data_IF_204507704571
#
_entry.id   IF_204507704571
#
_cell.length_a   1.000
_cell.length_b   1.000
_cell.length_c   1.000
_cell.angle_alpha   90.00
_cell.angle_beta   90.00
_cell.angle_gamma   90.00
#
_symmetry.space_group_name_H-M   'P 1'
#
loop_
_entity.id
_entity.type
_entity.pdbx_description
1 polymer ?
#
# COMPACT_ATOMS: atom_id res chain seq x y z
N UNK A 1 -21.43 -10.76 -2.29
CA UNK A 1 -20.92 -9.66 -2.91
C UNK A 1 -19.27 -10.19 -2.42
N UNK A 2 -18.10 -10.10 -3.41
CA UNK A 2 -16.75 -10.30 -2.84
C UNK A 2 -15.97 -9.63 -2.35
N UNK A 3 -15.25 -10.08 -1.62
CA UNK A 3 -14.54 -9.10 0.04
C UNK A 3 -13.83 -8.04 -1.50
N UNK A 4 -13.16 -7.38 -0.64
CA UNK A 4 -11.94 -6.56 -1.24
C UNK A 4 -10.93 -7.15 -1.29
N UNK A 5 -10.38 -7.94 -0.36
CA UNK A 5 -9.57 -8.91 -0.75
C UNK A 5 -9.59 -9.90 -1.40
N UNK A 6 -10.17 -10.75 -2.14
CA UNK A 6 -11.04 -11.24 -2.81
C UNK A 6 -10.96 -10.41 -4.48
N UNK A 7 -11.41 -8.83 -4.47
CA UNK A 7 -11.24 -8.21 -6.08
C UNK A 7 -9.81 -7.70 -6.06
N UNK A 8 -8.93 -7.60 -4.80
CA UNK A 8 -7.83 -7.34 -5.22
C UNK A 8 -6.75 -8.48 -5.63
N UNK A 9 -7.08 -9.49 -5.07
CA UNK A 9 -6.54 -10.72 -5.57
C UNK A 9 -6.56 -11.46 -7.25
N UNK A 10 -7.65 -10.95 -7.48
CA UNK A 10 -8.74 -11.45 -9.20
C UNK A 10 -7.82 -10.07 -9.91
N UNK A 11 -7.75 -9.01 -9.19
CA UNK A 11 -6.69 -7.97 -10.34
C UNK A 11 -5.46 -7.87 -10.12
N UNK A 12 -4.86 -8.80 -8.99
CA UNK A 12 -3.47 -9.11 -8.89
C UNK A 12 -2.83 -9.92 -10.26
N UNK A 13 -4.04 -11.10 -10.25
CA UNK A 13 -3.87 -12.18 -10.78
C UNK A 13 -3.58 -11.45 -12.43
N UNK A 14 -4.14 -10.39 -12.96
CA UNK A 14 -4.38 -10.01 -14.46
C UNK A 14 -2.91 -9.95 -14.72
N UNK A 15 -2.19 -9.36 -13.63
CA UNK A 15 -0.93 -8.71 -13.86
C UNK A 15 0.56 -9.71 -13.72
N UNK A 16 0.32 -10.74 -13.01
CA UNK A 16 1.47 -11.90 -13.15
C UNK A 16 0.52 -13.03 -11.94
N UNK A 17 1.66 -13.98 -11.63
CA UNK A 17 1.80 -14.58 -11.18
C UNK A 17 1.31 -14.59 -9.58
N UNK A 18 0.26 -14.84 -8.35
CA UNK A 18 0.00 -14.26 -7.15
C UNK A 18 0.22 -16.20 -6.63
N UNK A 19 0.94 -16.27 -5.35
CA UNK A 19 1.26 -17.16 -4.41
C UNK A 19 0.97 -17.01 -3.36
N UNK A 20 1.23 -17.91 -2.38
CA UNK A 20 1.29 -17.70 -1.34
C UNK A 20 2.50 -18.46 -0.29
N UNK A 21 3.05 -18.15 0.68
CA UNK A 21 4.33 -18.16 1.07
C UNK A 21 4.69 -18.36 2.75
N UNK A 22 4.87 -19.32 3.74
CA UNK A 22 4.84 -18.47 4.98
C UNK A 22 3.71 -17.70 5.61
N UNK A 23 2.13 -17.90 5.35
CA UNK A 23 1.24 -17.41 5.49
C UNK A 23 1.06 -15.84 4.86
N UNK A 24 2.02 -15.45 3.99
CA UNK A 24 2.18 -14.39 3.59
C UNK A 24 1.51 -14.53 2.05
N UNK A 25 0.68 -13.56 0.92
CA UNK A 25 0.53 -13.63 -0.13
C UNK A 25 1.43 -12.40 -0.53
N UNK A 26 2.07 -13.37 -2.04
CA UNK A 26 2.95 -12.57 -3.01
C UNK A 26 2.27 -12.26 -4.54
N UNK A 27 2.84 -11.47 -5.23
CA UNK A 27 2.97 -11.09 -6.41
C UNK A 27 4.39 -11.21 -7.30
N UNK A 28 4.53 -12.37 -7.97
CA UNK A 28 5.81 -12.04 -9.20
C UNK A 28 4.93 -11.56 -9.99
N UNK A 29 5.98 -10.61 -10.47
CA UNK A 29 5.87 -9.65 -11.94
C UNK A 29 7.27 -9.08 -11.88
N UNK A 30 7.31 -9.91 -13.75
CA UNK A 30 9.16 -10.28 -14.37
C UNK A 30 9.77 -10.78 -13.12
N UNK A 31 11.17 -9.99 -12.78
CA UNK A 31 12.09 -10.68 -11.80
C UNK A 31 11.11 -10.43 -10.33
N UNK A 32 10.49 -9.32 -9.64
CA UNK A 32 10.54 -9.13 -8.55
C UNK A 32 9.35 -9.69 -7.95
N UNK A 33 9.35 -10.23 -6.78
CA UNK A 33 8.37 -10.30 -5.82
C UNK A 33 7.69 -9.28 -4.99
N UNK A 34 6.59 -8.65 -4.58
CA UNK A 34 5.97 -8.37 -4.00
C UNK A 34 4.93 -8.95 -2.55
N UNK A 35 5.27 -8.80 -1.75
CA UNK A 35 4.70 -9.07 -0.39
C UNK A 35 3.37 -8.28 -0.75
N UNK A 36 2.32 -8.44 -0.98
CA UNK A 36 1.25 -8.05 -0.20
C UNK A 36 0.27 -8.05 0.76
N UNK A 37 -0.06 -6.29 1.40
CA UNK A 37 -0.24 -6.19 2.94
C UNK A 37 -1.71 -5.28 2.51
N UNK A 38 -2.54 -5.49 3.86
CA UNK A 38 -3.31 -4.96 3.86
C UNK A 38 -3.60 -3.50 4.88
N UNK A 39 -4.08 -2.99 4.69
CA UNK A 39 -4.34 -1.65 5.71
C UNK A 39 -5.11 -0.93 5.57
N UNK A 40 -5.98 -0.80 6.80
CA UNK A 40 -7.75 -0.53 6.94
C UNK A 40 -7.40 1.18 7.06
N UNK A 41 -8.51 1.38 6.65
CA UNK A 41 -8.60 2.93 7.12
C UNK A 41 -10.09 3.26 6.68
N UNK A 42 -10.20 3.92 7.86
CA UNK A 42 -11.94 4.31 7.68
C UNK A 42 -11.71 5.56 6.60
N UNK A 43 -13.16 5.39 6.20
CA UNK A 43 -13.63 6.69 4.60
C UNK A 43 -13.65 7.97 5.53
N UNK A 44 -13.03 8.71 5.03
CA UNK A 44 -12.78 10.46 5.39
C UNK A 44 -11.34 10.58 6.39
N UNK A 45 -10.64 9.81 6.38
CA UNK A 45 -9.31 9.98 7.01
C UNK A 45 -8.30 9.85 6.20
N UNK A 46 -7.36 10.39 5.93
CA UNK A 46 -6.21 10.77 5.50
C UNK A 46 -4.97 9.73 6.26
N UNK A 47 -4.12 9.30 5.64
CA UNK A 47 -3.36 8.62 5.88
C UNK A 47 -1.49 9.42 5.10
N UNK A 48 -1.07 9.72 6.26
CA UNK A 48 0.19 10.61 6.59
C UNK A 48 1.36 9.85 7.01
N UNK A 49 2.75 9.26 6.37
CA UNK A 49 3.20 8.44 6.06
C UNK A 49 4.66 9.02 7.00
N UNK A 50 4.87 9.11 7.97
CA UNK A 50 6.25 10.01 8.31
C UNK A 50 7.08 9.39 8.49
N UNK A 51 7.27 8.04 9.05
CA UNK A 51 8.38 7.05 8.82
C UNK A 51 8.00 5.56 8.14
N UNK A 52 9.04 4.89 7.80
CA UNK A 52 8.94 3.47 7.28
C UNK A 52 8.06 2.83 8.66
N UNK A 53 8.05 3.10 9.95
CA UNK A 53 6.99 2.26 11.15
C UNK A 53 6.60 3.24 11.48
N UNK A 54 6.36 4.54 11.54
CA UNK A 54 5.50 5.51 12.31
C UNK A 54 3.98 6.24 11.34
N UNK A 55 3.06 6.00 10.94
CA UNK A 55 2.27 6.55 10.38
C UNK A 55 1.08 7.33 11.04
N UNK A 56 0.62 7.61 10.50
CA UNK A 56 -0.77 8.94 11.28
C UNK A 56 -1.70 8.97 10.69
N UNK A 57 -2.74 8.11 10.89
CA UNK A 57 -4.16 8.89 10.24
C UNK A 57 -4.98 9.94 10.87
N UNK A 58 -5.04 10.86 9.87
CA UNK A 58 -5.84 12.09 10.29
C UNK A 58 -6.97 12.19 10.04
N UNK A 59 -8.13 12.93 10.77
CA UNK A 59 -8.98 13.65 10.41
C UNK A 59 -9.53 15.02 11.41
N UNK A 60 -10.06 15.33 12.14
CA UNK A 60 -10.59 16.14 13.12
C UNK A 60 -9.39 15.98 14.11
N UNK A 61 -9.00 15.10 14.67
CA UNK A 61 -7.76 14.19 15.49
C UNK A 61 -7.35 13.45 14.84
N UNK A 62 -5.53 13.51 15.09
CA UNK A 62 -4.78 12.54 14.57
C UNK A 62 -4.66 10.95 15.48
N UNK A 63 -4.11 10.20 15.16
CA UNK A 63 -3.88 8.75 15.49
C UNK A 63 -2.32 8.47 15.02
N UNK A 64 -1.54 8.11 15.71
CA UNK A 64 -0.31 7.46 15.42
C UNK A 64 -0.62 6.31 15.77
N UNK A 65 0.19 5.44 14.47
CA UNK A 65 -0.42 4.09 14.54
C UNK A 65 1.31 3.49 13.95
N UNK A 66 1.80 2.59 15.01
CA UNK A 66 2.72 1.68 14.80
C UNK A 66 2.64 0.52 13.77
N UNK A 67 3.27 1.05 12.56
CA UNK A 67 3.71 -0.14 11.43
C UNK A 67 4.93 -1.25 11.43
N UNK A 68 5.88 -1.17 12.81
CA UNK A 68 7.15 -2.23 12.88
C UNK A 68 6.96 -3.48 12.22
N UNK A 69 5.62 -4.07 12.24
CA UNK A 69 5.55 -5.26 11.65
C UNK A 69 5.19 -5.00 9.61
N UNK A 70 5.26 -4.17 9.24
CA UNK A 70 5.57 -3.98 7.67
C UNK A 70 6.97 -3.84 7.47
N UNK A 71 7.84 -3.03 8.58
CA UNK A 71 9.22 -2.97 8.25
C UNK A 71 10.19 -4.56 8.86
N UNK A 72 9.64 -5.50 9.45
CA UNK A 72 10.20 -6.85 9.28
C UNK A 72 10.78 -7.66 8.70
N UNK A 73 10.49 -7.70 7.16
CA UNK A 73 11.15 -7.90 5.84
C UNK A 73 11.41 -6.57 5.27
N UNK A 74 12.63 -7.09 4.46
CA UNK A 74 13.80 -6.10 3.96
C UNK A 74 12.98 -6.49 2.05
N UNK A 75 12.26 -7.11 2.13
CA UNK A 75 11.86 -7.41 0.75
C UNK A 75 10.58 -6.10 0.11
N UNK A 76 10.30 -6.23 -1.24
CA UNK A 76 9.63 -5.21 -1.60
C UNK A 76 7.98 -5.53 -0.83
N UNK A 77 7.33 -4.48 -1.03
CA UNK A 77 5.76 -4.80 -0.35
C UNK A 77 4.65 -3.67 -1.64
N UNK A 78 3.27 -4.38 -1.76
CA UNK A 78 2.01 -3.87 -1.73
C UNK A 78 1.33 -3.47 -0.85
N UNK A 79 1.13 -2.18 -0.41
CA UNK A 79 0.07 -1.81 0.83
C UNK A 79 -0.75 -1.52 0.42
N UNK A 80 -1.96 -2.10 0.35
CA UNK A 80 -3.30 -1.43 -0.19
C UNK A 80 -4.02 -0.94 0.72
N UNK A 81 -4.20 -0.06 0.81
CA UNK A 81 -5.35 1.30 1.89
C UNK A 81 -6.83 0.85 1.34
N UNK A 82 -7.38 0.32 2.40
CA UNK A 82 -8.96 -0.09 2.33
C UNK A 82 -9.76 0.23 3.09
N UNK A 83 -11.20 0.61 3.49
CA UNK A 83 -12.05 0.76 2.22
C UNK A 83 -11.80 2.59 1.47
N UNK A 84 -10.85 2.79 2.14
CA UNK A 84 -10.68 4.70 1.94
C UNK A 84 -10.00 4.60 0.43
N UNK A 85 -10.61 5.65 -0.08
CA UNK A 85 -10.38 5.96 -1.53
C UNK A 85 -9.22 7.56 -1.44
N UNK A 86 -9.22 8.01 -0.23
CA UNK A 86 -8.77 8.99 0.01
C UNK A 86 -7.41 9.43 -0.26
N UNK A 87 -6.61 10.72 -0.47
CA UNK A 87 -5.00 10.89 -1.02
C UNK A 87 -4.07 10.00 -0.06
N UNK A 88 -3.25 9.82 0.19
CA UNK A 88 -2.50 9.25 0.83
C UNK A 88 -0.97 9.81 0.68
N UNK A 89 -0.61 10.67 1.84
CA UNK A 89 0.19 11.38 1.97
C UNK A 89 1.65 11.27 2.55
N UNK A 90 2.89 11.94 2.46
CA UNK A 90 3.98 11.73 2.77
C UNK A 90 4.82 12.96 3.56
N UNK A 91 5.24 13.28 4.26
CA UNK A 91 5.88 14.38 4.92
C UNK A 91 7.58 14.22 4.38
N UNK A 92 7.90 15.19 3.63
CA UNK A 92 9.21 15.34 3.22
C UNK A 92 9.97 16.00 4.64
N UNK A 93 9.49 17.33 4.74
CA UNK A 93 10.10 18.49 6.19
C UNK A 93 8.81 18.83 6.38
N UNK A 94 8.68 20.03 7.47
CA UNK A 94 8.19 20.60 7.72
C UNK A 94 6.95 21.39 7.49
N UNK A 95 7.33 21.20 6.00
CA UNK A 95 6.57 22.25 5.25
C UNK A 95 6.02 22.11 4.17
N UNK A 96 6.48 20.52 3.55
CA UNK A 96 6.16 19.74 2.36
C UNK A 96 5.36 18.59 2.35
N UNK A 97 4.41 18.57 1.51
CA UNK A 97 3.74 17.20 1.67
C UNK A 97 3.71 16.70 0.03
N UNK A 98 4.34 15.76 0.04
CA UNK A 98 4.46 14.68 -1.18
C UNK A 98 3.04 13.71 -1.24
N UNK A 99 2.03 13.62 -2.20
CA UNK A 99 1.25 12.37 -2.50
C UNK A 99 2.04 11.49 -3.07
N UNK A 100 1.94 9.80 -2.10
CA UNK A 100 2.71 8.82 -2.22
C UNK A 100 2.05 7.55 -2.99
N UNK A 101 0.75 8.37 -3.67
CA UNK A 101 0.33 7.47 -4.06
C UNK A 101 0.90 6.68 -5.34
N UNK A 102 0.84 5.25 -5.77
CA UNK A 102 1.77 4.46 -6.59
C UNK A 102 3.42 4.95 -6.21
N UNK A 103 4.21 5.71 -5.54
CA UNK A 103 5.55 5.64 -5.56
C UNK A 103 6.47 4.81 -4.54
N UNK A 104 7.07 4.03 -4.96
CA UNK A 104 7.84 3.31 -4.47
C UNK A 104 8.77 4.64 -2.68
N UNK A 105 8.25 3.75 -1.39
CA UNK A 105 8.77 4.68 -0.60
C UNK A 105 8.85 3.80 0.37
N UNK A 106 10.35 3.51 0.93
CA UNK A 106 11.27 2.89 1.58
C UNK A 106 11.27 1.65 0.55
N UNK A 107 10.58 0.62 1.10
CA UNK A 107 10.62 -0.90 0.54
C UNK A 107 9.66 -0.91 0.56
N UNK A 108 8.47 -0.27 0.19
CA UNK A 108 6.99 -0.69 -0.45
C UNK A 108 6.34 0.56 -1.12
N UNK A 109 5.36 -0.19 -2.13
CA UNK A 109 4.37 0.94 -2.74
C UNK A 109 3.15 1.13 -1.90
N UNK A 110 2.66 1.91 -1.84
CA UNK A 110 1.41 2.73 -0.92
C UNK A 110 0.29 3.22 -1.79
N UNK A 111 -1.26 2.35 -2.05
CA UNK A 111 -1.93 2.28 -2.84
C UNK A 111 -2.75 2.16 -2.19
N UNK A 112 -4.25 3.08 -2.64
CA UNK A 112 -4.95 3.21 -2.41
C UNK A 112 -5.73 1.75 -3.77
N UNK A 113 -7.16 1.43 -3.21
CA UNK A 113 -7.88 0.01 -4.01
C UNK A 113 -7.57 0.11 -5.39
N UNK A 114 -8.56 1.79 -5.47
CA UNK A 114 -9.13 2.80 -6.56
C UNK A 114 -7.74 2.79 -8.02
N UNK A 115 -6.68 2.75 -7.09
CA UNK A 115 -5.21 3.53 -8.22
C UNK A 115 -4.80 1.97 -8.31
N UNK A 116 -4.90 0.61 -7.94
CA UNK A 116 -4.03 -0.39 -7.97
C UNK A 116 -3.67 -0.85 -9.56
N UNK A 117 -4.82 -0.57 -10.12
CA UNK A 117 -4.60 -1.50 -11.87
C UNK A 117 -3.33 0.22 -11.81
N UNK A 118 -3.52 1.13 -12.21
CA UNK A 118 -2.20 2.13 -11.86
C UNK A 118 -1.15 2.00 -11.97
N UNK A 119 -1.06 1.42 -10.27
CA UNK A 119 0.11 0.88 -9.77
C UNK A 119 0.68 -0.40 -11.01
N UNK A 120 -0.21 -1.13 -10.99
CA UNK A 120 0.27 -2.55 -12.13
C UNK A 120 0.70 -2.31 -12.81
N UNK A 121 0.52 -0.95 -13.93
CA UNK A 121 0.96 -0.57 -15.33
C UNK A 121 2.07 -0.25 -15.16
N UNK A 122 1.80 0.49 -13.99
CA UNK A 122 3.86 1.14 -13.80
C UNK A 122 4.73 0.32 -13.33
N UNK A 123 4.33 -0.24 -12.59
CA UNK A 123 5.24 -2.16 -12.57
C UNK A 123 5.95 -2.85 -13.08
N UNK A 124 4.40 -2.62 -14.66
CA UNK A 124 4.72 -3.44 -15.78
C UNK A 124 5.81 -2.69 -16.91
N UNK A 125 5.83 -1.71 -16.67
CA UNK A 125 6.25 -0.56 -17.93
C UNK A 125 5.94 0.38 -18.53
N UNK A 126 4.65 -0.31 -18.59
CA UNK A 126 3.92 0.96 -19.27
C UNK A 126 3.42 2.41 -19.09
#
# INVERSE_FOLDING_TARGET
SKSIKGKVIEQLKTAGKVFNQDNKTFLKLGNENYEIMYYYLRNGKELSINSPRIWEEKNHKSTIVNQSAITKSNGLKIIIVYPSTNKITRYINENEIEFVNNQLTYNFYIVTYNNLDSLIKKLKGD
#
